data_IF_771490346890
#
_entry.id   IF_771490346890
#
_cell.length_a   1.000
_cell.length_b   1.000
_cell.length_c   1.000
_cell.angle_alpha   90.00
_cell.angle_beta   90.00
_cell.angle_gamma   90.00
#
_symmetry.space_group_name_H-M   'P 1'
#
loop_
_entity.id
_entity.type
_entity.pdbx_description
1 polymer ?
#
# COMPACT_ATOMS: atom_id res chain seq x y z
N UNK A 1 -13.99 -13.81 12.84
CA UNK A 1 -12.50 -13.99 12.13
C UNK A 1 -11.52 -12.84 13.23
N UNK A 2 -10.64 -13.31 13.68
CA UNK A 2 -9.34 -12.41 14.22
C UNK A 2 -8.87 -11.04 13.99
N UNK A 3 -8.70 -9.96 14.35
CA UNK A 3 -7.88 -8.87 13.85
C UNK A 3 -6.53 -9.34 13.53
N UNK A 4 -5.83 -10.59 14.17
CA UNK A 4 -4.29 -10.93 13.64
C UNK A 4 -4.34 -11.65 12.05
N UNK A 5 -5.73 -12.20 12.26
CA UNK A 5 -6.04 -13.19 10.90
C UNK A 5 -6.30 -11.73 9.42
N UNK A 6 -6.94 -10.85 9.95
CA UNK A 6 -7.13 -9.72 9.28
C UNK A 6 -5.90 -8.84 8.65
N UNK A 7 -5.11 -8.83 9.76
CA UNK A 7 -3.66 -8.13 9.61
C UNK A 7 -3.00 -8.60 8.69
N UNK A 8 -2.71 -9.72 9.14
CA UNK A 8 -1.87 -10.84 8.06
C UNK A 8 -2.40 -10.77 6.99
N UNK A 9 -3.68 -10.96 6.75
CA UNK A 9 -4.17 -10.91 5.04
C UNK A 9 -3.71 -9.63 4.64
N UNK A 10 -3.83 -8.45 5.37
CA UNK A 10 -3.65 -7.45 4.57
C UNK A 10 -2.21 -7.07 4.30
N UNK A 11 -1.23 -8.14 5.41
CA UNK A 11 -0.14 -7.54 4.97
C UNK A 11 0.40 -8.56 4.02
N UNK A 12 -0.08 -9.88 3.52
CA UNK A 12 0.22 -10.71 2.58
C UNK A 12 -0.24 -9.52 0.73
N UNK A 13 -1.48 -8.81 1.36
CA UNK A 13 -2.25 -8.20 0.15
C UNK A 13 -0.88 -7.53 -0.30
N UNK A 14 -0.32 -6.46 0.16
CA UNK A 14 0.58 -5.34 0.65
C UNK A 14 1.62 -5.74 -0.61
N UNK A 15 2.33 -6.85 0.22
CA UNK A 15 3.62 -7.63 -0.04
C UNK A 15 3.39 -8.56 -1.56
N UNK A 16 2.68 -8.70 -1.53
CA UNK A 16 2.52 -9.37 -3.18
C UNK A 16 2.02 -7.99 -4.35
N UNK A 17 1.48 -6.73 -3.92
CA UNK A 17 1.69 -5.81 -4.61
C UNK A 17 2.55 -4.95 -4.57
N UNK A 18 3.92 -4.91 -3.36
CA UNK A 18 5.25 -4.62 -3.25
C UNK A 18 6.28 -5.57 -4.48
N UNK A 19 5.72 -6.92 -4.24
CA UNK A 19 6.47 -7.91 -4.89
C UNK A 19 6.62 -7.38 -6.52
N UNK A 20 5.24 -7.07 -6.83
CA UNK A 20 4.88 -7.06 -8.30
C UNK A 20 6.04 -5.32 -8.70
N UNK A 21 5.55 -4.54 -7.59
CA UNK A 21 6.01 -3.22 -8.09
C UNK A 21 7.78 -3.29 -8.38
N UNK A 22 7.93 -4.27 -7.41
CA UNK A 22 10.08 -4.11 -7.64
C UNK A 22 10.15 -4.68 -9.01
N UNK A 23 9.45 -5.42 -9.96
CA UNK A 23 9.80 -5.92 -11.04
C UNK A 23 9.90 -4.67 -12.04
N UNK A 24 9.60 -3.23 -11.50
CA UNK A 24 9.50 -2.65 -12.56
C UNK A 24 10.25 -1.53 -12.48
N UNK A 25 10.86 -0.44 -13.59
CA UNK A 25 11.54 0.38 -13.27
C UNK A 25 10.95 1.31 -12.48
N UNK A 26 11.58 2.28 -11.70
CA UNK A 26 11.11 3.35 -10.55
C UNK A 26 9.98 4.36 -11.29
N UNK A 27 10.62 5.16 -12.14
CA UNK A 27 9.99 5.79 -13.09
C UNK A 27 8.57 5.22 -13.38
N UNK A 28 8.33 4.30 -13.74
CA UNK A 28 7.00 3.83 -14.01
C UNK A 28 6.00 3.82 -12.76
N UNK A 29 6.69 3.23 -12.02
CA UNK A 29 5.62 2.63 -10.48
C UNK A 29 4.87 4.07 -9.85
N UNK A 30 5.09 5.18 -10.25
CA UNK A 30 3.67 6.72 -9.89
C UNK A 30 2.24 6.24 -10.36
N UNK A 31 1.83 5.96 -11.42
CA UNK A 31 0.73 5.68 -11.34
C UNK A 31 -0.28 4.77 -10.35
N UNK A 32 0.75 3.45 -10.23
CA UNK A 32 0.52 2.11 -9.29
C UNK A 32 0.07 3.23 -8.12
N UNK A 33 1.06 3.55 -7.57
CA UNK A 33 0.99 4.62 -6.21
C UNK A 33 -0.05 5.28 -6.13
N UNK A 34 -0.81 5.97 -7.20
CA UNK A 34 -1.43 6.80 -7.17
C UNK A 34 -3.11 5.61 -7.25
N UNK A 35 -3.11 4.71 -7.47
CA UNK A 35 -4.18 3.75 -7.51
C UNK A 35 -4.31 3.09 -6.52
N UNK A 36 -3.49 2.92 -5.43
CA UNK A 36 -3.09 2.38 -4.08
C UNK A 36 -3.76 3.68 -3.13
N UNK A 37 -3.48 4.88 -3.62
CA UNK A 37 -3.68 5.94 -2.99
C UNK A 37 -5.59 5.78 -2.78
N UNK A 38 -5.75 5.99 -4.30
CA UNK A 38 -6.78 6.27 -4.20
C UNK A 38 -7.82 5.43 -3.98
N UNK A 39 -7.42 4.52 -3.95
CA UNK A 39 -8.45 3.07 -3.53
C UNK A 39 -8.15 2.73 -1.79
N UNK A 40 -7.39 3.45 -1.05
CA UNK A 40 -7.59 3.39 0.02
C UNK A 40 -8.40 4.95 0.92
N UNK A 41 -7.94 6.09 0.23
CA UNK A 41 -9.28 7.16 0.55
C UNK A 41 -10.45 6.65 0.38
N UNK A 42 -11.02 6.18 -0.22
CA UNK A 42 -12.46 5.31 -0.92
C UNK A 42 -12.69 4.48 0.41
N UNK A 43 -11.64 3.17 0.43
CA UNK A 43 -12.30 2.52 1.85
C UNK A 43 -12.12 3.30 2.96
N UNK A 44 -10.82 4.00 3.27
CA UNK A 44 -10.92 4.95 4.68
C UNK A 44 -12.66 5.82 4.97
N UNK A 45 -12.60 6.30 3.68
CA UNK A 45 -13.77 7.13 4.05
C UNK A 45 -15.34 6.11 4.16
N UNK A 46 -15.41 5.39 3.44
CA UNK A 46 -16.57 4.06 3.34
C UNK A 46 -16.44 3.60 4.73
N UNK A 47 -15.29 3.36 5.67
CA UNK A 47 -15.44 2.95 7.44
C UNK A 47 -15.58 4.11 8.31
N UNK A 48 -15.92 5.55 7.99
CA UNK A 48 -16.46 6.81 8.65
C UNK A 48 -15.18 7.64 8.74
N UNK A 49 -13.76 8.13 8.04
CA UNK A 49 -13.09 8.57 8.21
C UNK A 49 -13.76 9.95 7.45
N UNK A 50 -12.80 11.14 7.82
CA UNK A 50 -13.07 12.01 7.42
C UNK A 50 -12.29 12.39 6.08
N UNK A 51 -12.17 13.10 4.80
CA UNK A 51 -11.80 13.40 3.67
C UNK A 51 -10.15 13.37 3.96
N UNK A 52 -9.91 14.55 4.94
CA UNK A 52 -8.57 14.53 5.43
C UNK A 52 -8.05 13.43 6.18
N UNK A 53 -8.39 12.49 6.98
CA UNK A 53 -8.16 11.83 8.06
C UNK A 53 -7.92 10.73 6.69
N UNK A 54 -8.97 10.21 6.13
CA UNK A 54 -8.37 9.65 4.80
C UNK A 54 -7.40 9.21 3.93
N UNK A 55 -7.19 10.66 3.52
CA UNK A 55 -5.83 11.17 2.53
C UNK A 55 -4.99 10.92 3.60
N UNK A 56 -4.57 10.83 5.23
CA UNK A 56 -3.83 10.43 5.72
C UNK A 56 -3.20 9.30 6.07
N UNK A 57 -4.45 8.24 5.78
CA UNK A 57 -4.83 6.84 5.99
C UNK A 57 -3.76 6.30 4.45
N UNK A 58 -4.36 6.99 3.71
CA UNK A 58 -4.17 6.42 2.72
C UNK A 58 -2.57 7.03 1.80
N UNK A 59 -1.96 8.25 2.08
CA UNK A 59 -0.61 8.25 2.02
C UNK A 59 -0.10 7.44 3.19
N UNK A 60 -0.26 7.63 4.31
CA UNK A 60 0.63 5.92 4.71
C UNK A 60 0.61 4.75 4.24
N UNK A 61 -0.56 4.29 4.14
CA UNK A 61 -0.34 3.17 2.96
C UNK A 61 0.70 3.05 1.78
N UNK A 62 0.49 4.30 0.72
CA UNK A 62 1.85 4.43 -0.16
C UNK A 62 2.78 4.33 0.14
N UNK A 63 3.15 4.60 1.38
CA UNK A 63 4.22 5.12 2.09
C UNK A 63 5.15 4.00 2.62
N UNK A 64 4.37 3.19 3.33
CA UNK A 64 4.47 1.77 3.48
C UNK A 64 4.50 0.71 2.42
N UNK A 65 3.83 0.78 1.35
CA UNK A 65 4.38 0.10 0.15
C UNK A 65 5.35 0.30 -0.48
N UNK A 66 5.87 1.91 -0.67
CA UNK A 66 7.22 2.09 -1.29
C UNK A 66 8.57 1.40 -0.25
N UNK A 67 8.65 1.88 0.80
CA UNK A 67 9.37 0.75 1.67
C UNK A 67 9.39 0.13 1.36
N UNK A 68 8.70 -1.12 1.17
CA UNK A 68 8.33 -2.50 1.40
C UNK A 68 8.70 -3.20 -0.39
N UNK A 69 8.79 -2.23 -1.29
CA UNK A 69 9.25 -2.04 -2.35
C UNK A 69 10.76 -1.73 -2.25
N UNK A 70 11.07 -1.11 -1.62
CA UNK A 70 12.94 -0.82 -1.20
C UNK A 70 13.49 -1.54 -0.74
N UNK A 71 12.45 -2.69 0.41
CA UNK A 71 13.52 -3.86 1.48
C UNK A 71 13.43 -5.16 0.50
N UNK A 72 12.25 -5.03 -0.58
CA UNK A 72 12.67 -6.02 -1.82
C UNK A 72 13.60 -6.04 -2.44
N UNK A 73 13.72 -4.53 -3.39
CA UNK A 73 14.79 -4.38 -3.62
C UNK A 73 16.37 -5.00 -3.29
N UNK A 74 16.91 -4.05 -2.21
CA UNK A 74 17.70 -4.20 -1.15
C UNK A 74 18.34 -5.83 -1.15
N UNK A 75 17.48 -6.70 -0.91
CA UNK A 75 17.33 -8.23 -0.77
C UNK A 75 17.53 -8.82 -2.24
N UNK A 76 17.54 -8.50 -3.56
CA UNK A 76 17.20 -8.82 -4.49
C UNK A 76 18.98 -8.52 -5.12
N UNK A 77 19.84 -7.55 -4.51
CA UNK A 77 21.27 -7.43 -4.65
C UNK A 77 22.36 -7.75 -4.09
#
# INVERSE_FOLDING_TARGET
MSVETVLAQLLRMIHRRALNLATMPDDERDPYYDSIRRSCCGAAEHIGQSPDNAAITANSMVEFTRAMVGIIEAGRG
#
